data_IF_738397098715
#
_entry.id   IF_738397098715
#
_cell.length_a   1.000
_cell.length_b   1.000
_cell.length_c   1.000
_cell.angle_alpha   90.00
_cell.angle_beta   90.00
_cell.angle_gamma   90.00
#
_symmetry.space_group_name_H-M   'P 1'
#
loop_
_entity.id
_entity.type
_entity.pdbx_description
1 polymer ?
#
# COMPACT_ATOMS: atom_id res chain seq x y z
N UNK A 1 12.67 -7.81 -13.00
CA UNK A 1 13.88 -7.45 -13.42
C UNK A 1 14.75 -7.10 -12.50
N UNK A 2 16.03 -7.38 -12.57
CA UNK A 2 16.93 -6.75 -11.81
C UNK A 2 17.87 -5.36 -12.48
N UNK A 3 18.26 -4.35 -11.84
CA UNK A 3 18.90 -3.43 -12.52
C UNK A 3 20.23 -3.29 -11.38
N UNK A 4 21.38 -3.44 -12.75
CA UNK A 4 22.20 -3.15 -12.04
C UNK A 4 22.95 -1.62 -12.02
N UNK A 5 23.48 -1.18 -10.68
CA UNK A 5 24.18 0.30 -11.36
C UNK A 5 25.23 0.30 -10.48
N UNK A 6 25.82 1.19 -10.94
CA UNK A 6 27.69 1.38 -10.69
C UNK A 6 27.60 2.78 -9.48
N UNK A 7 28.12 2.56 -8.52
CA UNK A 7 28.19 3.07 -7.68
C UNK A 7 29.82 3.87 -7.17
N UNK A 8 30.12 5.15 -7.03
CA UNK A 8 31.35 5.48 -6.68
C UNK A 8 31.85 4.85 -5.52
N UNK A 9 33.04 4.34 -5.12
CA UNK A 9 33.64 4.07 -4.03
C UNK A 9 33.14 4.06 -2.57
N UNK A 10 33.20 5.76 -2.22
CA UNK A 10 32.97 6.32 -1.31
C UNK A 10 31.77 6.54 -0.68
N UNK A 11 30.87 6.26 -2.16
CA UNK A 11 29.19 6.53 -1.54
C UNK A 11 28.82 5.18 -1.45
N UNK A 12 29.73 3.93 -2.07
CA UNK A 12 28.81 2.44 -1.72
C UNK A 12 29.38 2.29 -0.26
N UNK A 13 30.87 2.83 0.17
CA UNK A 13 30.90 2.22 1.68
C UNK A 13 30.21 3.53 2.48
N UNK A 14 29.67 4.80 2.20
CA UNK A 14 28.74 5.17 3.21
C UNK A 14 27.31 4.62 3.33
N UNK A 15 27.70 4.23 1.77
CA UNK A 15 25.72 3.53 1.71
C UNK A 15 25.66 2.09 2.74
N UNK A 16 26.85 1.56 2.69
CA UNK A 16 26.99 0.29 3.83
C UNK A 16 27.12 0.38 5.40
N UNK A 17 27.77 1.56 5.81
CA UNK A 17 27.54 2.36 6.84
C UNK A 17 25.78 2.69 7.69
N UNK A 18 25.46 3.45 6.65
CA UNK A 18 23.88 3.31 6.84
C UNK A 18 23.07 2.50 6.49
N UNK A 19 23.30 1.53 6.07
CA UNK A 19 22.09 0.06 6.21
C UNK A 19 22.81 -0.56 7.16
N UNK A 20 23.84 -0.89 7.59
CA UNK A 20 23.91 -1.55 8.91
C UNK A 20 23.92 -1.05 10.26
N UNK A 21 23.40 0.05 9.98
CA UNK A 21 23.26 1.40 11.11
C UNK A 21 21.41 0.74 11.26
N UNK A 22 20.51 1.29 10.24
CA UNK A 22 19.59 1.37 10.17
C UNK A 22 18.98 0.16 9.57
N UNK A 23 19.25 -1.02 9.30
CA UNK A 23 18.74 -2.53 8.88
C UNK A 23 19.19 -3.55 9.21
N UNK A 24 20.49 -3.01 10.10
CA UNK A 24 21.54 -4.05 10.34
C UNK A 24 21.82 -5.34 8.96
N UNK A 25 22.99 -6.15 9.70
CA UNK A 25 23.22 -7.13 8.89
C UNK A 25 22.36 -8.35 8.55
N UNK A 26 21.78 -8.23 7.74
CA UNK A 26 20.89 -9.50 7.28
C UNK A 26 20.68 -9.79 5.59
N UNK A 27 20.47 -10.44 5.44
CA UNK A 27 20.32 -10.70 3.99
C UNK A 27 19.48 -10.20 3.41
N UNK A 28 20.02 -9.43 2.07
CA UNK A 28 19.24 -8.55 1.81
C UNK A 28 18.63 -7.33 2.16
N UNK A 29 19.32 -6.22 3.40
CA UNK A 29 19.37 -5.44 4.01
C UNK A 29 20.12 -4.33 2.89
N UNK A 30 20.84 -4.08 2.22
CA UNK A 30 21.01 -3.63 1.30
C UNK A 30 19.98 -3.01 0.05
N UNK A 31 19.21 -4.72 -0.59
CA UNK A 31 18.06 -4.17 -1.56
C UNK A 31 16.76 -3.56 -1.08
N UNK A 32 16.52 -4.22 0.25
CA UNK A 32 15.44 -3.12 1.14
C UNK A 32 16.18 -1.70 1.32
N UNK A 33 17.24 -1.51 1.69
CA UNK A 33 17.70 0.19 2.06
C UNK A 33 17.29 0.80 0.25
N UNK A 34 18.01 -0.07 -1.23
CA UNK A 34 17.33 0.61 -1.65
C UNK A 34 15.99 0.81 -2.24
N UNK A 35 15.30 0.22 -2.11
CA UNK A 35 14.00 0.16 -2.34
C UNK A 35 13.44 0.99 -1.58
N UNK A 36 13.39 1.08 -0.13
CA UNK A 36 13.06 2.17 0.75
C UNK A 36 13.23 3.45 0.35
N UNK A 37 14.82 3.50 0.15
CA UNK A 37 15.34 4.85 -0.54
C UNK A 37 14.01 5.63 -1.87
N UNK A 38 14.18 4.98 -2.87
CA UNK A 38 13.79 4.81 -4.02
C UNK A 38 11.95 5.20 -3.54
N UNK A 39 11.77 4.39 -2.76
CA UNK A 39 10.20 4.77 -2.52
C UNK A 39 9.88 5.54 -1.74
N UNK A 40 10.49 5.95 -0.66
CA UNK A 40 10.57 7.70 -0.25
C UNK A 40 10.42 8.92 -1.22
N UNK A 41 12.03 8.66 -2.44
CA UNK A 41 11.87 9.53 -3.10
C UNK A 41 10.98 10.07 -4.17
N UNK A 42 10.54 8.40 -4.41
CA UNK A 42 8.69 8.77 -5.53
C UNK A 42 7.68 8.91 -4.54
N UNK A 43 8.07 9.86 -3.32
CA UNK A 43 6.69 9.64 -2.23
C UNK A 43 5.61 8.84 -1.83
N UNK A 44 5.95 7.53 -2.93
CA UNK A 44 5.32 5.85 -2.76
C UNK A 44 4.87 5.64 -1.00
N UNK A 45 5.62 6.01 -0.23
CA UNK A 45 5.35 5.52 1.42
C UNK A 45 4.15 5.96 1.79
N UNK A 46 3.36 7.39 0.98
CA UNK A 46 1.89 7.35 1.55
C UNK A 46 0.42 6.50 0.73
N UNK A 47 1.61 5.41 -0.19
CA UNK A 47 0.12 4.43 -0.71
C UNK A 47 0.13 3.14 -0.19
N UNK A 48 0.94 3.22 0.99
CA UNK A 48 0.47 1.65 1.57
C UNK A 48 -0.44 2.29 2.89
N UNK A 49 -1.58 1.76 3.02
CA UNK A 49 -2.07 0.55 4.15
C UNK A 49 -3.07 1.83 5.13
N UNK A 50 -3.87 3.12 4.71
CA UNK A 50 -5.08 3.21 5.46
C UNK A 50 -6.22 4.44 4.86
N UNK A 51 -5.76 4.36 3.45
CA UNK A 51 -6.99 5.35 2.34
C UNK A 51 -8.07 3.76 2.03
N UNK A 52 -7.49 2.97 2.34
CA UNK A 52 -8.27 1.93 1.33
C UNK A 52 -9.36 1.27 2.48
N UNK A 53 -9.36 1.04 3.71
CA UNK A 53 -9.64 0.28 4.62
C UNK A 53 -10.67 1.78 5.44
N UNK A 54 -10.22 2.58 5.97
CA UNK A 54 -11.07 3.68 6.33
C UNK A 54 -11.63 3.92 4.91
N UNK A 55 -11.47 3.87 3.60
CA UNK A 55 -12.17 4.47 2.80
C UNK A 55 -13.36 3.24 2.42
N UNK A 56 -13.29 2.26 2.94
CA UNK A 56 -14.11 1.14 2.65
C UNK A 56 -15.42 1.31 3.91
N UNK A 57 -14.46 1.44 4.70
CA UNK A 57 -15.42 1.72 6.19
C UNK A 57 -16.26 2.93 6.02
N UNK A 58 -15.99 3.96 5.43
CA UNK A 58 -16.27 5.33 5.31
C UNK A 58 -17.52 5.55 4.51
N UNK A 59 -17.37 4.49 2.94
CA UNK A 59 -18.46 4.30 2.22
C UNK A 59 -19.64 3.33 3.12
N UNK A 60 -18.86 2.09 3.97
CA UNK A 60 -20.20 1.43 4.67
C UNK A 60 -20.98 2.76 5.42
N UNK A 61 -20.34 3.48 6.32
CA UNK A 61 -20.66 4.46 7.34
C UNK A 61 -21.66 5.32 6.70
N UNK A 62 -21.62 5.93 5.03
CA UNK A 62 -22.29 6.96 4.48
C UNK A 62 -23.34 5.89 3.70
N UNK A 63 -23.13 5.05 3.81
CA UNK A 63 -24.24 3.75 3.14
C UNK A 63 -25.65 3.68 4.09
N UNK A 64 -27.13 4.28 3.73
CA UNK A 64 -28.57 4.03 3.83
C UNK A 64 -28.35 2.41 4.12
N UNK A 65 -27.67 1.44 3.86
CA UNK A 65 -28.42 0.13 3.72
C UNK A 65 -27.67 -0.26 5.07
N UNK A 66 -28.34 -1.13 5.90
CA UNK A 66 -27.93 -1.98 6.70
C UNK A 66 -28.36 -3.38 6.54
N UNK A 67 -27.39 -4.18 6.74
CA UNK A 67 -26.87 -5.72 6.15
C UNK A 67 -27.96 -6.31 7.21
N UNK A 68 -29.04 -7.08 6.75
CA UNK A 68 -29.81 -7.95 7.72
C UNK A 68 -29.41 -9.44 8.12
N UNK A 69 -28.40 -9.99 7.10
CA UNK A 69 -27.93 -11.69 6.72
C UNK A 69 -28.15 -11.81 5.52
N UNK A 70 -28.96 -10.88 4.71
CA UNK A 70 -29.64 -11.47 3.60
C UNK A 70 -28.24 -12.08 2.77
N UNK A 71 -28.72 -12.74 1.06
CA UNK A 71 -27.86 -12.75 0.42
C UNK A 71 -27.29 -11.71 -0.59
N UNK A 72 -25.85 -11.67 -1.16
CA UNK A 72 -25.56 -10.52 -1.54
C UNK A 72 -26.15 -10.29 -3.22
N UNK A 73 -26.51 -11.30 -4.07
CA UNK A 73 -26.85 -11.32 -4.75
C UNK A 73 -28.52 -10.67 -4.94
N UNK A 74 -29.07 -11.47 -3.72
CA UNK A 74 -30.47 -11.00 -3.86
C UNK A 74 -30.44 -9.77 -3.14
N UNK A 75 -30.01 -8.93 -2.56
CA UNK A 75 -30.07 -7.49 -1.73
C UNK A 75 -29.70 -7.00 -2.98
N UNK A 76 -28.38 -7.26 -3.57
CA UNK A 76 -28.60 -6.08 -5.20
C UNK A 76 -29.41 -6.53 -6.30
N UNK A 77 -30.10 -7.38 -6.36
CA UNK A 77 -31.26 -7.35 -7.35
C UNK A 77 -32.37 -6.32 -6.65
N UNK A 78 -32.70 -6.41 -5.25
CA UNK A 78 -33.60 -5.81 -4.72
C UNK A 78 -33.60 -4.47 -4.99
N UNK A 79 -32.43 -3.91 -4.59
CA UNK A 79 -32.26 -2.52 -4.64
C UNK A 79 -32.01 -2.01 -6.22
N UNK A 80 -31.62 -2.86 -7.18
CA UNK A 80 -31.63 -2.17 -8.51
C UNK A 80 -33.13 -2.35 -9.56
N UNK A 81 -33.95 -3.06 -8.66
CA UNK A 81 -35.13 -3.32 -9.04
C UNK A 81 -36.38 -2.30 -8.11
N UNK A 82 -35.50 -1.36 -7.31
CA UNK A 82 -36.74 -0.01 -6.63
C UNK A 82 -36.37 1.27 -7.97
N UNK A 83 -37.91 1.73 -8.43
CA UNK A 83 -38.26 2.60 -9.45
C UNK A 83 -37.50 3.77 -8.61
N UNK A 84 -36.17 4.27 -8.80
CA UNK A 84 -34.93 5.76 -8.12
C UNK A 84 -33.72 5.43 -8.55
N UNK A 85 -32.78 4.07 -9.47
CA UNK A 85 -31.70 3.98 -9.97
C UNK A 85 -31.60 5.25 -10.88
N UNK A 86 -30.64 5.92 -10.49
CA UNK A 86 -29.60 7.55 -11.28
C UNK A 86 -28.67 6.15 -10.94
#
# INVERSE_FOLDING_TARGET
>A
EVIKVELPEWLAERFRRYVAEKYGFRRGALSRAVADLIERELGLERASSSATVDGIVGLGLLSDYSWEGEDVAEALRRRWSLPGGR
#
